data_IF_999794025355
#
_entry.id   IF_999794025355
#
_cell.length_a   1.000
_cell.length_b   1.000
_cell.length_c   1.000
_cell.angle_alpha   90.00
_cell.angle_beta   90.00
_cell.angle_gamma   90.00
#
_symmetry.space_group_name_H-M   'P 1'
#
loop_
_entity.id
_entity.type
_entity.pdbx_description
1 polymer ?
#
# COMPACT_ATOMS: atom_id res chain seq x y z
N UNK A 1 16.58 19.34 6.34
CA UNK A 1 16.31 17.97 7.49
C UNK A 1 16.19 18.63 8.75
N UNK A 2 15.62 18.04 9.77
CA UNK A 2 15.13 17.82 11.16
C UNK A 2 16.71 18.27 11.58
N UNK A 3 16.29 18.90 12.95
CA UNK A 3 17.98 19.28 13.28
C UNK A 3 17.86 17.71 14.57
N UNK A 4 16.88 17.21 15.20
CA UNK A 4 16.59 16.36 15.92
C UNK A 4 16.89 14.93 15.85
N UNK A 5 17.72 14.23 16.26
CA UNK A 5 18.38 12.82 15.82
C UNK A 5 17.32 11.99 16.98
N UNK A 6 17.13 10.64 16.75
CA UNK A 6 17.01 9.39 17.11
C UNK A 6 18.06 8.94 17.28
N UNK A 7 18.54 8.30 18.20
CA UNK A 7 19.12 7.68 18.88
C UNK A 7 19.46 6.10 18.96
N UNK A 8 20.04 5.46 17.77
CA UNK A 8 19.58 4.02 17.16
C UNK A 8 20.72 3.43 17.19
N UNK A 9 21.18 2.28 16.46
CA UNK A 9 21.94 1.92 16.15
C UNK A 9 22.04 1.05 14.57
N UNK A 10 23.47 0.14 14.32
CA UNK A 10 23.64 -0.80 12.96
C UNK A 10 22.44 -1.77 13.25
N UNK A 11 22.05 -2.32 14.57
CA UNK A 11 21.76 -3.44 14.45
C UNK A 11 19.87 -3.41 15.28
N UNK A 12 19.70 -2.31 14.69
CA UNK A 12 17.83 -1.60 14.91
C UNK A 12 17.28 -1.89 13.92
N UNK A 13 16.22 -2.29 14.48
CA UNK A 13 15.21 -2.40 13.37
C UNK A 13 14.04 -1.75 13.07
N UNK A 14 13.49 -1.04 11.71
CA UNK A 14 12.45 -0.07 11.78
C UNK A 14 11.41 -1.20 11.67
N UNK A 15 10.47 -0.83 12.47
CA UNK A 15 9.31 -0.95 12.21
C UNK A 15 8.10 -0.28 12.16
N UNK A 16 7.00 -0.47 11.15
CA UNK A 16 5.76 -0.04 11.36
C UNK A 16 4.58 -1.10 10.72
N UNK A 17 3.39 -0.51 10.33
CA UNK A 17 2.42 -1.41 10.56
C UNK A 17 1.83 -0.89 9.29
N UNK A 18 1.50 -1.53 8.05
CA UNK A 18 0.47 -1.03 7.06
C UNK A 18 -0.58 -1.80 6.78
N UNK A 19 -1.62 -1.06 5.80
CA UNK A 19 -2.54 -1.76 5.29
C UNK A 19 -3.19 -0.93 4.17
N UNK A 20 -3.10 -1.64 3.05
CA UNK A 20 -4.36 -1.16 1.90
C UNK A 20 -5.90 -1.19 1.81
N UNK A 21 -6.27 0.05 1.64
CA UNK A 21 -7.87 -0.04 2.19
C UNK A 21 -8.39 0.07 0.87
N UNK A 22 -9.64 -0.41 0.62
CA UNK A 22 -10.23 -0.05 -0.44
C UNK A 22 -10.99 1.35 -0.95
N UNK A 23 -10.47 2.28 -0.55
CA UNK A 23 -10.77 3.39 -0.82
C UNK A 23 -10.04 4.16 -2.11
N UNK A 24 -11.01 4.90 -2.74
CA UNK A 24 -10.04 5.65 -4.19
C UNK A 24 -9.33 6.69 -3.72
N UNK A 25 -8.30 6.47 -4.02
CA UNK A 25 -7.47 7.84 -4.09
C UNK A 25 -8.14 8.64 -4.86
N UNK A 26 -8.19 9.98 -4.16
CA UNK A 26 -8.62 11.50 -5.36
C UNK A 26 -6.79 12.43 -5.14
N UNK A 27 -6.10 11.61 -6.28
CA UNK A 27 -4.93 12.41 -6.43
C UNK A 27 -5.19 13.55 -6.77
N UNK A 28 -4.20 14.91 -6.67
CA UNK A 28 -4.40 16.72 -6.70
C UNK A 28 -4.51 16.74 -8.36
N UNK A 29 -5.49 17.27 -9.00
CA UNK A 29 -5.96 17.29 -10.40
C UNK A 29 -7.12 16.37 -11.16
N UNK A 30 -7.74 15.91 -10.25
CA UNK A 30 -8.47 15.13 -10.59
C UNK A 30 -9.96 15.68 -10.06
N UNK A 31 -10.91 16.62 -11.48
CA UNK A 31 -12.04 16.70 -11.16
C UNK A 31 -12.92 15.71 -11.01
N UNK A 32 -13.49 15.43 -9.40
CA UNK A 32 -14.73 14.43 -9.14
C UNK A 32 -15.87 14.44 -9.96
N UNK A 33 -16.54 14.59 -11.08
CA UNK A 33 -17.63 14.29 -11.74
C UNK A 33 -18.40 13.25 -10.83
N UNK A 34 -19.10 13.71 -9.54
CA UNK A 34 -20.13 13.33 -9.13
C UNK A 34 -21.25 12.70 -10.03
N UNK A 35 -21.18 11.92 -10.91
CA UNK A 35 -21.96 11.11 -11.87
C UNK A 35 -22.81 10.38 -10.64
N UNK A 36 -24.33 10.87 -10.10
CA UNK A 36 -25.22 10.17 -9.11
C UNK A 36 -25.92 9.36 -10.25
N UNK A 37 -25.68 8.03 -10.14
CA UNK A 37 -26.39 7.34 -10.99
C UNK A 37 -26.67 6.29 -10.34
N UNK A 38 -27.92 6.27 -9.41
CA UNK A 38 -28.80 5.07 -8.86
C UNK A 38 -29.37 4.25 -10.21
N UNK A 39 -28.86 3.27 -10.20
CA UNK A 39 -29.47 1.91 -10.96
C UNK A 39 -30.71 0.95 -9.87
N UNK A 40 -32.01 1.93 -10.54
CA UNK A 40 -32.94 0.72 -10.64
C UNK A 40 -32.90 0.71 -12.41
N UNK A 41 -33.16 -0.80 -12.40
CA UNK A 41 -33.20 -1.15 -13.68
C UNK A 41 -33.95 -2.79 -13.13
N UNK A 42 -35.00 -3.22 -13.43
CA UNK A 42 -35.68 -4.28 -13.30
C UNK A 42 -36.54 -4.50 -14.73
N UNK A 43 -36.11 -5.66 -15.47
CA UNK A 43 -37.23 -6.59 -16.52
C UNK A 43 -36.78 -6.41 -17.94
N UNK A 44 -36.19 -7.54 -17.97
CA UNK A 44 -36.66 -8.39 -19.46
C UNK A 44 -36.57 -8.16 -20.87
N UNK A 45 -35.58 -9.12 -21.37
CA UNK A 45 -35.77 -9.98 -22.31
C UNK A 45 -35.68 -9.14 -24.15
N UNK A 46 -34.87 -9.34 -25.08
CA UNK A 46 -35.19 -9.82 -26.06
C UNK A 46 -34.15 -10.19 -26.78
N UNK A 47 -33.62 -11.51 -27.54
CA UNK A 47 -32.94 -12.37 -28.23
C UNK A 47 -33.12 -11.63 -29.99
N UNK A 48 -31.95 -10.91 -30.53
CA UNK A 48 -31.13 -12.06 -31.92
C UNK A 48 -29.80 -11.74 -32.35
N UNK A 49 -29.13 -12.67 -32.55
CA UNK A 49 -27.84 -12.99 -32.64
C UNK A 49 -27.42 -11.55 -33.56
N UNK A 50 -25.75 -11.95 -33.71
CA UNK A 50 -25.04 -12.40 -34.90
C UNK A 50 -23.25 -12.75 -34.03
N UNK A 51 -22.60 -13.54 -34.80
CA UNK A 51 -21.65 -14.15 -34.19
C UNK A 51 -20.39 -12.88 -34.89
N UNK A 52 -19.08 -12.58 -33.64
CA UNK A 52 -18.25 -11.67 -33.95
C UNK A 52 -17.68 -12.89 -32.71
N UNK A 53 -16.69 -13.43 -33.62
CA UNK A 53 -15.40 -14.05 -32.65
C UNK A 53 -14.33 -13.23 -32.32
N UNK A 54 -14.62 -12.22 -30.90
CA UNK A 54 -13.47 -11.39 -30.34
C UNK A 54 -12.75 -12.48 -29.44
N UNK A 55 -11.56 -12.63 -29.75
CA UNK A 55 -10.51 -13.49 -28.90
C UNK A 55 -10.75 -12.78 -27.60
N UNK A 56 -11.13 -13.89 -26.24
CA UNK A 56 -10.80 -13.03 -25.25
C UNK A 56 -9.84 -13.43 -24.54
N UNK A 57 -8.38 -12.22 -25.00
CA UNK A 57 -7.64 -12.34 -24.40
C UNK A 57 -8.00 -11.94 -23.03
N UNK A 58 -8.68 -12.39 -21.74
CA UNK A 58 -8.72 -12.31 -20.39
C UNK A 58 -6.95 -12.05 -20.29
N UNK A 59 -6.82 -10.65 -19.82
CA UNK A 59 -4.92 -10.61 -19.69
C UNK A 59 -5.91 -10.49 -18.04
N UNK A 60 -5.82 -11.90 -17.13
CA UNK A 60 -5.73 -11.66 -15.64
C UNK A 60 -4.90 -10.43 -15.38
N UNK A 61 -5.35 -9.07 -14.89
CA UNK A 61 -4.46 -8.22 -14.04
C UNK A 61 -4.39 -8.63 -13.11
N UNK A 62 -3.10 -9.16 -12.95
CA UNK A 62 -2.27 -9.29 -11.57
C UNK A 62 -2.20 -8.31 -11.10
N UNK A 63 -3.13 -8.19 -9.89
CA UNK A 63 -3.45 -7.16 -8.72
C UNK A 63 -2.14 -6.94 -8.43
N UNK A 64 -1.81 -5.89 -8.77
CA UNK A 64 -0.57 -5.22 -8.14
C UNK A 64 -0.18 -4.61 -7.01
N UNK A 65 0.73 -5.51 -6.06
CA UNK A 65 0.24 -4.91 -4.70
C UNK A 65 0.59 -3.72 -4.56
N UNK A 66 0.34 -2.45 -3.60
CA UNK A 66 0.83 -1.17 -3.57
C UNK A 66 2.48 -1.55 -2.70
N UNK A 67 3.01 -0.94 -3.22
CA UNK A 67 4.40 -0.38 -3.22
C UNK A 67 5.11 0.74 -3.65
N UNK A 68 5.97 1.52 -2.61
CA UNK A 68 6.76 2.36 -2.47
C UNK A 68 8.24 2.47 -1.93
N UNK A 69 8.48 3.90 -2.04
CA UNK A 69 9.89 3.74 -1.27
C UNK A 69 10.12 4.51 0.35
N UNK A 70 10.67 3.36 0.83
CA UNK A 70 10.99 4.04 2.14
C UNK A 70 12.40 4.59 1.87
N UNK A 71 12.81 5.99 2.36
CA UNK A 71 13.87 6.66 2.68
C UNK A 71 14.33 6.88 4.19
N UNK A 72 15.50 6.76 5.12
CA UNK A 72 15.62 7.04 6.08
C UNK A 72 17.37 8.44 5.64
N UNK A 73 16.97 9.17 6.31
CA UNK A 73 18.07 10.31 6.33
C UNK A 73 18.99 10.16 7.73
N UNK A 74 20.12 10.80 7.51
CA UNK A 74 20.93 10.79 8.54
C UNK A 74 21.21 12.18 9.14
N UNK A 75 21.92 12.74 10.24
CA UNK A 75 22.38 14.20 10.73
C UNK A 75 23.22 14.69 9.98
N UNK A 76 24.32 13.74 9.15
CA UNK A 76 25.00 14.18 8.12
C UNK A 76 24.70 14.36 6.98
N UNK A 77 23.23 13.91 6.54
CA UNK A 77 23.25 14.43 4.81
C UNK A 77 22.74 12.89 4.36
N UNK A 78 23.49 11.31 4.28
CA UNK A 78 23.20 10.81 4.14
C UNK A 78 21.89 10.36 3.97
N UNK A 79 21.74 9.47 3.02
CA UNK A 79 20.41 8.78 2.45
C UNK A 79 20.22 7.42 2.12
N UNK A 80 19.70 6.55 2.52
CA UNK A 80 19.35 5.00 2.49
C UNK A 80 17.67 4.66 1.75
N UNK A 81 17.92 4.38 0.63
CA UNK A 81 16.49 3.84 -0.31
C UNK A 81 16.21 2.70 -0.01
N UNK A 82 15.24 2.13 -0.14
CA UNK A 82 15.03 0.80 0.00
C UNK A 82 13.09 0.70 -0.66
N UNK A 83 12.26 -0.50 -1.45
CA UNK A 83 11.13 -0.36 -1.57
C UNK A 83 11.01 -0.97 -0.42
N UNK A 84 9.32 -0.80 -0.15
CA UNK A 84 8.85 -1.55 1.00
C UNK A 84 8.46 -3.13 0.12
N UNK A 85 8.36 -3.43 -0.78
CA UNK A 85 8.40 -4.70 -1.05
C UNK A 85 10.11 -5.86 -0.89
N UNK A 86 11.17 -4.55 -0.24
CA UNK A 86 12.27 -5.76 -0.42
C UNK A 86 12.28 -6.59 1.31
N UNK A 87 11.12 -5.94 2.07
CA UNK A 87 11.04 -7.33 3.40
C UNK A 87 9.68 -8.01 2.75
N UNK A 88 8.59 -7.86 2.58
CA UNK A 88 7.27 -8.46 2.14
C UNK A 88 6.83 -7.72 1.12
N UNK A 89 6.03 -7.94 -0.03
CA UNK A 89 5.04 -7.71 -0.64
C UNK A 89 3.42 -7.38 0.65
N UNK A 90 3.13 -6.22 0.07
CA UNK A 90 1.54 -6.05 0.81
C UNK A 90 0.79 -6.46 0.53
N UNK A 91 -0.09 -7.32 2.01
CA UNK A 91 -1.38 -8.15 1.62
C UNK A 91 -2.69 -7.47 1.46
N UNK A 92 -3.15 -7.81 0.31
CA UNK A 92 -4.79 -7.35 0.00
C UNK A 92 -5.82 -7.76 1.32
N UNK A 93 -6.50 -6.58 1.63
CA UNK A 93 -7.31 -6.70 2.69
C UNK A 93 -7.99 -7.91 2.81
N UNK A 94 -8.44 -8.51 3.18
CA UNK A 94 -9.03 -10.02 3.72
C UNK A 94 -10.71 -9.41 3.48
N UNK A 95 -11.34 -9.79 2.03
CA UNK A 95 -13.01 -9.26 2.09
C UNK A 95 -13.64 -11.19 2.90
N UNK A 96 -14.31 -10.32 3.86
CA UNK A 96 -14.98 -11.11 5.07
C UNK A 96 -16.71 -11.80 4.11
N UNK A 97 -17.03 -12.89 3.97
CA UNK A 97 -17.93 -13.68 3.33
C UNK A 97 -18.36 -14.42 4.77
N UNK A 98 -19.28 -13.49 5.57
CA UNK A 98 -20.10 -14.15 6.81
C UNK A 98 -20.93 -15.02 6.25
N UNK A 99 -21.54 -15.57 5.47
CA UNK A 99 -22.31 -16.24 4.82
C UNK A 99 -22.51 -16.75 3.69
N UNK A 100 -22.86 -17.76 3.23
CA UNK A 100 -22.74 -18.44 1.69
C UNK A 100 -23.64 -18.07 0.79
N UNK A 101 -24.35 -16.95 1.08
CA UNK A 101 -25.45 -16.21 0.32
C UNK A 101 -25.04 -14.63 0.35
N UNK A 102 -24.69 -14.41 -0.56
CA UNK A 102 -23.91 -12.59 -0.41
C UNK A 102 -24.97 -11.64 -0.32
N UNK A 103 -25.94 -11.98 -0.77
CA UNK A 103 -27.48 -10.92 -0.55
C UNK A 103 -27.60 -11.10 0.63
N UNK A 104 -27.64 -11.85 1.77
CA UNK A 104 -27.94 -11.49 3.27
C UNK A 104 -27.21 -10.53 4.00
N UNK A 105 -25.86 -10.20 3.75
CA UNK A 105 -24.75 -9.41 4.05
C UNK A 105 -25.64 -8.02 4.19
N UNK A 106 -26.40 -7.94 5.02
CA UNK A 106 -26.32 -6.91 5.91
C UNK A 106 -25.91 -5.91 7.16
N UNK A 107 -24.36 -6.71 6.77
CA UNK A 107 -23.80 -5.76 7.89
C UNK A 107 -22.02 -5.97 7.75
N UNK A 108 -21.60 -4.93 8.05
CA UNK A 108 -20.45 -4.05 7.38
C UNK A 108 -19.16 -4.82 6.85
N UNK A 109 -18.30 -4.44 5.67
CA UNK A 109 -17.63 -4.24 4.69
C UNK A 109 -16.13 -4.54 5.87
N UNK A 110 -15.27 -5.52 5.26
CA UNK A 110 -13.80 -6.25 5.96
C UNK A 110 -13.34 -5.39 6.83
N UNK A 111 -12.95 -5.73 7.79
CA UNK A 111 -11.73 -5.68 8.56
C UNK A 111 -10.64 -4.93 8.40
N UNK A 112 -10.12 -4.49 8.88
CA UNK A 112 -8.69 -3.48 8.24
C UNK A 112 -7.76 -4.23 9.32
N UNK A 113 -6.86 -5.16 8.56
CA UNK A 113 -5.63 -5.67 9.82
C UNK A 113 -4.58 -5.39 8.87
N UNK A 114 -3.76 -4.49 9.90
CA UNK A 114 -2.62 -4.24 9.83
C UNK A 114 -1.57 -5.37 9.61
N UNK A 115 -0.62 -5.32 8.78
CA UNK A 115 0.46 -6.35 8.64
C UNK A 115 1.83 -5.04 9.23
N UNK A 116 2.67 -5.69 10.06
CA UNK A 116 3.62 -5.65 10.54
C UNK A 116 5.07 -5.78 9.78
N UNK A 117 5.76 -4.62 9.12
CA UNK A 117 6.80 -4.39 8.69
C UNK A 117 8.13 -4.37 9.42
N UNK A 118 9.10 -5.39 8.88
CA UNK A 118 10.61 -5.40 9.90
C UNK A 118 11.30 -5.41 9.32
N UNK A 119 11.86 -3.99 8.92
CA UNK A 119 13.23 -3.89 8.45
C UNK A 119 14.61 -3.89 9.08
N UNK A 120 15.31 -5.14 9.68
CA UNK A 120 16.69 -4.84 10.16
C UNK A 120 17.82 -3.80 9.24
N UNK A 121 18.43 -3.06 9.77
CA UNK A 121 18.89 -1.57 9.54
C UNK A 121 20.56 -2.39 9.01
N UNK A 122 20.72 -3.83 9.40
CA UNK A 122 22.27 -4.32 9.48
C UNK A 122 22.15 -4.50 8.13
N UNK A 123 21.13 -4.91 7.49
CA UNK A 123 20.88 -5.56 6.38
C UNK A 123 21.23 -4.95 5.00
N UNK A 124 21.36 -3.44 5.20
CA UNK A 124 21.33 -2.01 4.59
C UNK A 124 22.90 -1.58 4.61
N UNK A 125 23.53 -2.06 5.29
CA UNK A 125 24.71 -1.40 6.14
C UNK A 125 25.85 -1.39 5.02
N UNK A 126 26.11 -2.51 4.69
CA UNK A 126 27.61 -2.89 3.50
C UNK A 126 26.76 -2.18 2.26
N UNK A 127 26.03 -1.67 1.87
CA UNK A 127 25.49 -0.94 0.47
C UNK A 127 25.89 0.34 1.00
N UNK A 128 25.20 0.84 2.57
CA UNK A 128 25.57 2.34 2.52
C UNK A 128 26.43 2.78 3.77
N UNK A 129 27.56 2.50 3.67
CA UNK A 129 29.28 3.07 4.44
C UNK A 129 29.31 4.14 5.09
N UNK A 130 28.89 4.96 4.41
CA UNK A 130 28.55 5.99 4.88
C UNK A 130 27.21 6.88 5.93
N UNK A 131 26.57 6.12 5.89
CA UNK A 131 25.65 6.33 6.20
C UNK A 131 25.62 6.25 7.85
N UNK A 132 25.12 7.31 8.51
CA UNK A 132 24.93 7.33 10.42
C UNK A 132 24.02 6.60 10.89
N UNK A 133 23.91 5.28 11.28
CA UNK A 133 23.07 4.20 11.98
C UNK A 133 22.65 4.95 13.39
N UNK A 134 23.79 5.89 13.62
CA UNK A 134 23.37 6.26 15.07
C UNK A 134 22.29 7.32 15.36
N UNK A 135 22.54 8.31 13.55
CA UNK A 135 21.97 9.77 14.22
C UNK A 135 21.07 10.07 13.20
N UNK A 136 19.79 8.86 12.91
CA UNK A 136 19.00 8.88 12.12
C UNK A 136 18.02 10.16 12.44
N UNK A 137 17.69 10.93 11.57
CA UNK A 137 16.67 12.37 11.88
C UNK A 137 15.67 12.26 11.13
N UNK A 138 15.47 11.49 9.91
CA UNK A 138 13.84 11.74 9.19
C UNK A 138 13.74 10.25 9.02
N UNK A 139 12.69 9.77 8.77
CA UNK A 139 11.75 8.64 7.97
C UNK A 139 10.98 8.95 6.57
N UNK A 140 11.06 8.79 5.62
CA UNK A 140 10.06 9.15 4.32
C UNK A 140 9.61 7.94 3.93
N UNK A 141 7.80 8.40 3.40
CA UNK A 141 7.16 7.69 2.82
C UNK A 141 7.11 8.15 1.66
N UNK A 142 7.48 7.88 0.50
CA UNK A 142 7.82 8.13 -1.02
C UNK A 142 7.15 7.59 -1.85
N UNK A 143 6.02 7.88 -2.30
CA UNK A 143 4.50 7.58 -2.99
C UNK A 143 5.13 7.79 -4.72
N UNK A 144 6.21 6.77 -5.20
CA UNK A 144 6.80 6.74 -6.78
C UNK A 144 7.04 5.62 -7.09
N UNK A 145 6.40 4.94 -6.83
CA UNK A 145 6.34 3.32 -7.40
C UNK A 145 4.50 2.84 -7.78
N UNK A 146 4.03 2.49 -6.94
CA UNK A 146 2.47 2.15 -7.24
C UNK A 146 1.45 3.39 -8.17
N UNK A 147 1.05 3.30 -9.15
CA UNK A 147 0.53 4.59 -9.40
C UNK A 147 -0.42 5.42 -8.22
N UNK A 148 -1.54 4.78 -7.73
CA UNK A 148 -2.73 5.30 -7.13
C UNK A 148 -2.86 4.07 -6.04
N UNK A 149 -3.16 4.32 -4.78
CA UNK A 149 -4.10 3.58 -3.90
C UNK A 149 -3.85 4.24 -2.43
N UNK A 150 -4.61 3.73 -1.50
CA UNK A 150 -5.10 4.42 0.06
C UNK A 150 -4.15 3.24 0.82
N UNK A 151 -3.53 3.61 1.67
CA UNK A 151 -2.86 3.19 2.66
C UNK A 151 -2.89 3.79 4.19
N UNK A 152 -3.18 2.88 5.48
CA UNK A 152 -3.41 3.66 6.65
C UNK A 152 -1.50 2.66 6.70
N UNK A 153 -1.09 3.88 7.85
CA UNK A 153 0.21 3.42 8.51
C UNK A 153 0.35 3.66 10.03
N UNK A 154 0.48 2.86 11.09
CA UNK A 154 0.48 3.28 12.20
C UNK A 154 1.77 2.60 12.83
N UNK A 155 2.16 2.53 14.15
CA UNK A 155 3.21 2.17 14.74
C UNK A 155 4.47 2.11 14.38
N UNK A 156 4.81 3.70 13.81
CA UNK A 156 5.97 3.96 12.91
C UNK A 156 7.03 4.05 14.43
N UNK A 157 8.37 3.58 14.18
CA UNK A 157 9.63 3.78 14.79
C UNK A 157 10.62 2.34 14.96
N UNK A 158 11.20 2.55 16.03
CA UNK A 158 12.94 1.86 16.12
C UNK A 158 12.67 0.70 17.13
N UNK A 159 13.58 -0.47 16.76
CA UNK A 159 13.15 -1.37 17.83
C UNK A 159 14.61 -1.92 17.89
N UNK A 160 15.29 -2.47 19.23
CA UNK A 160 16.77 -2.89 19.60
C UNK A 160 16.33 -4.47 20.16
#
# INVERSE_FOLDING_TARGET
>A
WPAETITTGKNTILTFSLTETTETASPPGTDEQKNDQTDEDESTSQENGEEEQKNDKTDEEKEEFIDFTIRLADSNGNTMEFPLTSFSPVQPTLKRELTKLSFMQNQAESETILQTFIFPLEQFADDHPDFDFENINCISFIFDITREGVVVVNNIGFMN
#
